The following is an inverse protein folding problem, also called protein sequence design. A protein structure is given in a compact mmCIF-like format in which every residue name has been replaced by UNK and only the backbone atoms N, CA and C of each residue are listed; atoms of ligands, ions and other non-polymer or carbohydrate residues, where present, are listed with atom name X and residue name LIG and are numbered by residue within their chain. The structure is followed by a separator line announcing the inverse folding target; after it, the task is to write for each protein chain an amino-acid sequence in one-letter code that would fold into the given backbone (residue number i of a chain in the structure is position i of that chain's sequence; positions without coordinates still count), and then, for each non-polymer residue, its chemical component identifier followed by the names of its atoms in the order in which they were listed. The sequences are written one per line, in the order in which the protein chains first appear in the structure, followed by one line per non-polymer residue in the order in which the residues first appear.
data_IF_469712724600
#
_entry.id   IF_469712724600
#
_cell.length_a   1.000
_cell.length_b   1.000
_cell.length_c   1.000
_cell.angle_alpha   90.00
_cell.angle_beta   90.00
_cell.angle_gamma   90.00
#
_symmetry.space_group_name_H-M   'P 1'
#
loop_
_entity.id
_entity.type
_entity.pdbx_description
1 polymer ?
#
# COMPACT_ATOMS: atom_id res chain seq x y z
N UNK A 1 -30.28 6.78 -0.41
CA UNK A 1 -28.91 5.93 -0.02
C UNK A 1 -28.13 5.91 -1.21
N UNK A 2 -27.05 6.49 -1.09
CA UNK A 2 -25.80 6.19 -1.99
C UNK A 2 -25.43 5.09 -2.01
N UNK A 3 -25.51 4.38 -3.41
CA UNK A 3 -24.80 3.22 -3.26
C UNK A 3 -23.84 3.06 -3.51
N UNK A 4 -23.02 2.63 -2.36
CA UNK A 4 -21.36 2.46 -2.21
C UNK A 4 -20.97 1.60 -3.43
N UNK A 5 -20.44 2.06 -4.14
CA UNK A 5 -19.53 0.87 -5.13
C UNK A 5 -18.90 0.03 -4.24
N UNK A 6 -19.02 -1.10 -4.22
CA UNK A 6 -18.25 -2.74 -3.59
C UNK A 6 -18.31 -3.26 -4.94
N UNK A 7 -16.13 -3.43 -4.97
CA UNK A 7 -15.66 -4.52 -6.19
C UNK A 7 -16.14 -5.46 -5.99
N UNK A 8 -15.89 -6.16 -6.54
CA UNK A 8 -16.80 -7.73 -7.25
C UNK A 8 -15.43 -8.75 -6.14
N UNK A 9 -16.16 -9.33 -5.38
CA UNK A 9 -15.02 -10.48 -4.43
C UNK A 9 -13.73 -11.38 -5.50
N UNK A 10 -14.42 -11.73 -6.68
CA UNK A 10 -13.26 -12.66 -7.75
C UNK A 10 -12.62 -11.27 -7.85
N UNK A 11 -12.70 -10.16 -8.26
CA UNK A 11 -11.68 -9.05 -8.84
C UNK A 11 -11.00 -8.73 -7.54
N UNK A 12 -11.26 -8.78 -6.14
CA UNK A 12 -10.93 -8.50 -5.03
C UNK A 12 -9.38 -9.67 -4.72
N UNK A 13 -10.10 -10.75 -5.24
CA UNK A 13 -9.30 -12.46 -4.77
C UNK A 13 -7.95 -12.08 -6.18
N UNK A 14 -8.42 -12.03 -7.18
CA UNK A 14 -7.26 -11.37 -8.55
C UNK A 14 -6.34 -10.72 -8.24
N UNK A 15 -7.05 -9.71 -7.27
CA UNK A 15 -5.77 -8.35 -6.91
C UNK A 15 -4.91 -8.56 -5.89
N UNK A 16 -5.56 -9.31 -4.83
CA UNK A 16 -4.58 -10.45 -3.87
C UNK A 16 -3.26 -10.98 -4.19
N UNK A 17 -3.90 -12.42 -5.44
CA UNK A 17 -2.99 -13.00 -5.60
C UNK A 17 -2.19 -12.29 -6.36
N UNK A 18 -2.44 -11.38 -7.26
CA UNK A 18 -0.98 -10.42 -8.31
C UNK A 18 -0.10 -9.89 -6.80
N UNK A 19 -0.99 -9.41 -5.91
CA UNK A 19 0.51 -8.43 -5.31
C UNK A 19 0.83 -9.49 -4.23
N UNK A 20 0.55 -10.88 -3.99
CA UNK A 20 1.13 -11.55 -2.89
C UNK A 20 1.91 -12.47 -3.70
N UNK A 21 1.85 -12.89 -4.73
CA UNK A 21 2.41 -14.02 -5.43
C UNK A 21 3.52 -13.59 -6.85
N UNK A 22 2.74 -12.38 -7.29
CA UNK A 22 3.25 -12.16 -8.29
C UNK A 22 4.46 -10.95 -8.20
N UNK A 23 3.89 -9.93 -7.51
CA UNK A 23 4.62 -8.51 -7.12
C UNK A 23 5.28 -8.43 -5.03
N UNK A 24 4.94 -9.76 -4.79
CA UNK A 24 5.84 -9.70 -3.35
C UNK A 24 6.25 -11.03 -3.65
N UNK A 25 6.38 -12.23 -4.26
CA UNK A 25 6.77 -13.13 -4.57
C UNK A 25 6.86 -13.83 -2.69
N UNK A 26 6.07 -13.57 -2.23
CA UNK A 26 6.21 -13.67 -0.58
C UNK A 26 5.69 -15.54 -0.55
N UNK A 27 6.24 -16.21 0.64
CA UNK A 27 6.31 -17.74 0.60
C UNK A 27 5.95 -17.94 2.24
N UNK A 28 5.63 -19.71 2.10
CA UNK A 28 5.21 -19.71 3.47
C UNK A 28 6.69 -19.68 4.46
N UNK A 29 5.78 -19.46 5.67
CA UNK A 29 6.55 -19.03 6.86
C UNK A 29 7.00 -17.49 7.03
N UNK A 30 7.23 -16.55 5.89
CA UNK A 30 7.62 -15.58 6.02
C UNK A 30 6.45 -14.47 6.51
N UNK A 31 6.79 -13.06 6.72
CA UNK A 31 5.79 -12.17 7.59
C UNK A 31 5.56 -10.71 6.55
N UNK A 32 4.45 -10.66 6.32
CA UNK A 32 3.58 -9.33 5.55
C UNK A 32 3.42 -8.39 6.53
N UNK A 33 4.01 -7.32 6.48
CA UNK A 33 3.54 -5.89 6.66
C UNK A 33 2.48 -5.22 6.12
N UNK A 34 0.76 -4.75 6.17
CA UNK A 34 0.69 -4.16 5.68
C UNK A 34 0.19 -2.70 5.86
N UNK A 35 0.01 -1.69 5.68
CA UNK A 35 0.23 -0.73 5.89
C UNK A 35 -0.97 0.44 4.90
N UNK A 36 -2.12 0.50 5.38
CA UNK A 36 -3.30 0.90 4.69
C UNK A 36 -4.50 1.94 5.60
N UNK A 37 -5.78 2.15 5.24
CA UNK A 37 -6.77 2.90 5.87
C UNK A 37 -7.71 1.49 5.88
N UNK A 38 -9.28 1.78 6.77
CA UNK A 38 -9.93 0.71 6.76
C UNK A 38 -10.67 0.71 5.39
N UNK A 39 -10.85 2.10 4.62
CA UNK A 39 -11.61 1.93 3.34
C UNK A 39 -10.67 0.50 2.70
N UNK A 40 -10.09 0.17 2.62
CA UNK A 40 -8.92 -0.85 1.61
C UNK A 40 -10.15 -2.46 2.29
N UNK A 41 -10.63 -2.09 3.42
CA UNK A 41 -11.04 -3.71 4.39
C UNK A 41 -11.55 -4.82 3.08
N UNK A 42 -12.44 -4.58 1.99
CA UNK A 42 -12.48 -5.36 1.02
C UNK A 42 -11.30 -6.19 0.74
N UNK A 43 -10.31 -5.37 0.24
CA UNK A 43 -8.95 -6.35 -0.08
C UNK A 43 -8.20 -6.85 0.62
N UNK A 44 -8.17 -5.60 2.23
CA UNK A 44 -7.34 -6.16 3.23
C UNK A 44 -7.80 -7.86 3.72
N UNK A 45 -8.96 -7.84 3.53
CA UNK A 45 -9.79 -9.23 3.90
C UNK A 45 -9.77 -10.58 2.99
N UNK A 46 -9.26 -10.10 1.58
CA UNK A 46 -8.85 -11.06 0.79
C UNK A 46 -7.32 -11.20 0.63
N UNK A 47 -6.76 -10.62 0.46
CA UNK A 47 -4.87 -10.58 1.31
C UNK A 47 -4.52 -11.16 2.24
N UNK A 48 -5.81 -11.17 3.41
CA UNK A 48 -5.67 -12.10 4.86
C UNK A 48 -5.85 -13.19 4.17
N UNK A 49 -6.61 -13.41 4.08
CA UNK A 49 -7.46 -15.35 3.63
C UNK A 49 -6.13 -15.92 2.52
N UNK A 50 -5.96 -15.09 1.35
CA UNK A 50 -5.02 -15.67 0.35
C UNK A 50 -3.11 -16.11 1.18
N UNK A 51 -3.08 -14.90 1.75
CA UNK A 51 -2.03 -14.76 3.21
C UNK A 51 -2.03 -16.08 3.93
N UNK A 52 -3.27 -16.39 4.84
CA UNK A 52 -3.48 -17.43 5.43
C UNK A 52 -3.22 -18.62 5.30
N UNK A 53 -3.82 -19.14 3.83
CA UNK A 53 -3.90 -20.16 2.72
C UNK A 53 -2.41 -20.50 3.14
N UNK A 54 -1.62 -19.22 2.47
CA UNK A 54 -0.43 -19.95 1.75
C UNK A 54 0.84 -19.51 2.87
N UNK A 55 0.23 -19.87 4.36
CA UNK A 55 1.32 -19.82 5.23
C UNK A 55 2.13 -18.56 5.69
N UNK A 56 1.56 -17.75 5.91
CA UNK A 56 2.17 -16.01 5.76
C UNK A 56 1.40 -15.47 6.92
N UNK A 57 2.27 -15.27 8.04
CA UNK A 57 1.88 -14.37 8.75
C UNK A 57 1.91 -13.07 8.42
N UNK A 58 0.30 -12.41 8.72
CA UNK A 58 0.34 -10.93 7.93
C UNK A 58 -0.31 -9.72 9.79
N UNK A 59 0.37 -8.81 9.35
CA UNK A 59 0.34 -7.53 10.44
C UNK A 59 -0.05 -6.34 9.88
N UNK A 60 -0.97 -5.72 10.37
CA UNK A 60 -1.47 -4.22 9.71
C UNK A 60 -1.15 -3.27 10.79
N UNK A 61 -1.06 -2.10 10.10
CA UNK A 61 -1.14 -0.47 10.42
C UNK A 61 -1.91 0.07 9.52
N UNK A 62 -3.45 0.23 10.17
CA UNK A 62 -4.38 0.58 9.89
C UNK A 62 -4.81 1.46 10.13
N UNK A 63 -4.69 3.00 9.30
CA UNK A 63 -5.55 4.62 9.39
C UNK A 63 -7.21 4.63 9.70
N UNK A 64 -7.44 5.22 10.68
CA UNK A 64 -8.80 5.66 10.66
C UNK A 64 -8.92 7.27 10.14
N UNK A 65 -10.23 7.66 9.74
CA UNK A 65 -11.04 9.12 8.98
C UNK A 65 -10.14 9.82 9.79
N UNK A 66 -9.07 11.08 9.41
CA UNK A 66 -9.20 12.07 10.05
C UNK A 66 -7.52 11.87 11.13
N UNK A 67 -7.06 10.64 11.25
CA UNK A 67 -6.10 10.08 12.20
C UNK A 67 -4.64 11.33 11.86
N UNK A 68 -4.62 11.21 10.85
CA UNK A 68 -3.43 12.23 10.13
C UNK A 68 -4.14 13.70 10.55
N UNK A 69 -5.26 14.25 10.07
CA UNK A 69 -5.29 15.43 10.01
C UNK A 69 -5.38 15.79 12.18
N UNK A 70 -5.38 15.18 12.84
CA UNK A 70 -5.96 15.29 14.17
C UNK A 70 -4.36 15.19 14.99
N UNK A 71 -3.57 14.49 13.96
CA UNK A 71 -2.13 14.51 14.34
C UNK A 71 -1.37 15.41 14.33
N UNK A 72 -1.59 16.17 13.04
CA UNK A 72 -0.89 17.41 13.00
C UNK A 72 -1.52 18.38 13.70
N UNK A 73 -2.53 18.51 13.45
CA UNK A 73 -3.09 19.65 14.41
C UNK A 73 -2.80 20.09 15.83
N UNK A 74 -2.70 18.68 16.42
CA UNK A 74 -2.70 18.06 17.78
C UNK A 74 -1.17 18.09 18.23
N UNK A 75 -0.71 17.68 17.74
CA UNK A 75 0.94 16.99 18.10
C UNK A 75 1.92 18.03 18.92
N UNK A 76 2.25 17.93 20.21
CA UNK A 76 2.99 18.84 20.41
C UNK A 76 4.06 17.96 21.01
N UNK A 77 5.52 19.00 21.26
CA UNK A 77 6.87 17.98 22.00
C UNK A 77 7.26 17.31 21.72
N UNK A 78 7.22 15.85 22.56
CA UNK A 78 8.11 14.71 22.16
C UNK A 78 7.20 14.01 21.24
N UNK A 79 6.27 14.03 21.09
CA UNK A 79 5.03 13.29 19.82
C UNK A 79 5.42 13.66 18.50
N UNK A 80 6.34 14.13 18.79
CA UNK A 80 6.73 14.95 17.15
C UNK A 80 7.91 13.72 16.86
N UNK A 81 8.43 13.90 18.04
CA UNK A 81 10.07 12.85 18.41
C UNK A 81 10.12 11.68 18.05
N UNK A 82 8.61 11.46 18.33
CA UNK A 82 8.98 9.61 19.15
C UNK A 82 8.88 8.99 17.41
N UNK A 83 9.70 8.08 17.52
CA UNK A 83 9.70 7.22 16.70
C UNK A 83 8.33 6.06 16.85
N UNK A 84 7.80 5.64 15.64
CA UNK A 84 6.85 4.38 15.56
C UNK A 84 7.42 3.37 15.51
N UNK A 85 7.34 2.55 17.14
CA UNK A 85 8.11 1.24 17.73
C UNK A 85 7.49 0.12 15.98
N UNK A 86 6.24 0.32 15.99
CA UNK A 86 5.42 -0.46 15.18
C UNK A 86 6.07 -0.73 13.80
N UNK A 87 6.26 0.66 13.22
CA UNK A 87 6.86 1.10 11.63
C UNK A 87 8.65 0.17 12.14
N UNK A 88 9.16 1.09 12.56
CA UNK A 88 10.50 0.80 12.75
C UNK A 88 10.78 -0.87 13.27
N UNK A 89 9.97 -1.53 14.02
CA UNK A 89 9.54 -3.51 14.13
C UNK A 89 9.86 -3.92 12.71
N UNK A 90 8.78 -3.28 12.21
CA UNK A 90 8.33 -4.11 10.72
C UNK A 90 9.37 -3.58 9.46
N UNK A 91 9.74 -2.54 9.69
CA UNK A 91 11.35 -2.38 9.04
C UNK A 91 12.35 -3.38 8.83
N UNK A 92 12.56 -3.25 10.43
CA UNK A 92 13.87 -4.30 10.67
C UNK A 92 13.65 -5.84 10.25
N UNK A 93 12.09 -6.28 10.64
CA UNK A 93 11.93 -7.60 11.03
C UNK A 93 11.04 -8.64 10.05
N UNK A 94 10.58 -7.37 8.86
CA UNK A 94 9.40 -8.46 8.00
C UNK A 94 9.99 -8.85 6.90
N UNK A 95 9.62 -9.59 6.48
CA UNK A 95 10.05 -10.29 4.79
C UNK A 95 9.52 -9.51 3.66
N UNK A 96 8.42 -8.90 3.77
CA UNK A 96 7.58 -8.30 3.20
C UNK A 96 7.18 -6.98 3.80
N UNK A 97 6.31 -5.50 2.71
CA UNK A 97 5.97 -4.85 3.28
C UNK A 97 4.80 -4.42 1.65
N UNK A 98 4.10 -4.05 2.39
CA UNK A 98 2.40 -3.48 1.11
C UNK A 98 2.13 -2.28 2.09
N UNK A 99 1.91 -1.50 1.00
CA UNK A 99 1.60 -0.26 1.12
C UNK A 99 0.03 -0.15 0.37
N UNK A 100 -0.99 -0.04 1.40
CA UNK A 100 -1.96 0.26 -0.09
C UNK A 100 -2.88 1.87 0.01
N UNK A 101 -2.52 2.59 -0.79
CA UNK A 101 -3.08 3.70 -1.07
C UNK A 101 -4.96 4.11 -0.92
N UNK A 102 -5.07 3.77 0.18
CA UNK A 102 -7.03 4.52 0.27
C UNK A 102 -7.60 5.29 1.03
N UNK A 103 -6.81 6.38 0.33
CA UNK A 103 -7.29 7.91 1.64
C UNK A 103 -8.26 8.08 1.70
N UNK A 104 -8.44 8.88 2.89
CA UNK A 104 -9.72 9.32 3.20
C UNK A 104 -10.09 10.94 2.52
N UNK A 105 -9.11 11.59 2.57
CA UNK A 105 -8.94 12.88 2.05
C UNK A 105 -7.53 12.74 1.32
N UNK A 106 -7.31 13.91 0.75
CA UNK A 106 -5.83 14.21 -0.36
C UNK A 106 -5.25 14.86 0.38
N UNK A 107 -5.35 15.85 1.31
CA UNK A 107 -4.63 16.85 1.95
C UNK A 107 -4.66 16.89 3.64
N UNK A 108 -4.66 15.08 3.74
CA UNK A 108 -4.52 15.26 5.87
C UNK A 108 -3.38 16.06 6.53
N UNK A 109 -2.49 16.11 5.24
CA UNK A 109 -0.92 16.94 6.18
C UNK A 109 -1.63 18.56 6.14
N UNK A 110 -2.27 18.69 5.71
CA UNK A 110 -2.76 20.23 5.68
C UNK A 110 -2.12 21.27 6.82
N UNK A 111 -2.82 21.04 8.55
CA UNK A 111 -2.55 21.36 8.84
C UNK A 111 -0.36 21.57 9.79
N UNK A 112 -0.20 20.78 8.98
CA UNK A 112 1.19 20.24 9.34
C UNK A 112 2.11 21.30 8.95
N UNK A 113 2.68 21.90 10.24
CA UNK A 113 3.95 22.80 9.73
C UNK A 113 5.39 22.43 9.43
N UNK A 114 6.04 23.13 8.43
CA UNK A 114 7.55 23.09 7.88
C UNK A 114 8.53 21.92 9.14
N UNK A 115 8.17 22.60 10.36
CA UNK A 115 9.12 22.29 11.17
C UNK A 115 8.73 21.04 11.96
N UNK A 116 7.39 20.80 12.44
CA UNK A 116 6.39 19.93 12.90
C UNK A 116 7.05 18.34 11.56
N UNK A 117 6.58 19.06 10.16
CA UNK A 117 7.12 17.57 9.25
C UNK A 117 8.84 17.55 8.94
N UNK A 118 9.62 18.24 9.54
CA UNK A 118 11.11 18.48 10.03
C UNK A 118 11.19 17.09 10.88
N UNK A 119 11.19 17.59 11.71
CA UNK A 119 11.03 16.74 13.16
C UNK A 119 10.09 15.09 13.29
N UNK A 120 9.16 14.98 12.52
CA UNK A 120 8.66 13.72 12.22
C UNK A 120 9.29 13.21 11.41
N UNK A 121 10.10 13.65 10.20
CA UNK A 121 10.99 13.32 8.90
C UNK A 121 12.23 12.61 9.92
N UNK A 122 13.06 13.47 10.68
CA UNK A 122 13.88 13.10 11.72
C UNK A 122 13.84 11.99 12.74
N UNK A 123 12.56 11.78 13.26
CA UNK A 123 11.92 10.61 14.34
C UNK A 123 11.98 9.37 13.75
N UNK A 124 11.66 9.21 12.33
CA UNK A 124 11.32 8.11 11.27
C UNK A 124 12.79 7.78 10.41
N UNK A 125 13.61 8.70 10.40
CA UNK A 125 15.02 8.29 10.31
C UNK A 125 15.51 6.68 10.01
N UNK A 126 15.43 6.37 11.58
CA UNK A 126 15.94 4.80 11.74
C UNK A 126 15.27 3.60 10.75
N UNK A 127 13.45 3.69 11.30
CA UNK A 127 13.03 3.09 10.14
C UNK A 127 13.01 3.07 8.89
N UNK A 128 13.64 4.41 8.12
CA UNK A 128 13.58 4.62 6.77
C UNK A 128 15.18 3.93 6.24
N UNK A 129 15.97 3.80 7.41
CA UNK A 129 17.11 3.33 6.85
C UNK A 129 17.13 1.59 6.59
N UNK A 130 16.68 1.04 7.87
CA UNK A 130 15.77 -0.14 7.34
C UNK A 130 15.35 -0.70 6.59
N UNK A 131 14.31 0.57 5.85
CA UNK A 131 13.44 0.02 5.06
C UNK A 131 14.29 0.35 3.39
N UNK A 132 15.05 1.30 3.25
CA UNK A 132 16.43 1.51 1.83
C UNK A 132 16.88 0.09 2.27
N UNK A 133 17.84 -0.03 3.23
CA UNK A 133 19.00 -0.89 3.00
C UNK A 133 18.32 -2.70 2.57
N UNK A 134 17.30 -2.78 3.20
CA UNK A 134 17.03 -3.77 3.28
C UNK A 134 16.53 -3.82 1.83
N UNK A 135 15.60 -3.45 1.08
CA UNK A 135 15.36 -3.00 0.22
C UNK A 135 15.99 -3.15 -0.94
N UNK A 136 17.46 -3.06 -0.81
CA UNK A 136 18.59 -2.95 -1.80
C UNK A 136 19.37 -3.60 -1.64
N UNK A 137 19.26 -4.48 -0.49
CA UNK A 137 19.76 -6.28 -0.82
C UNK A 137 18.94 -6.52 -0.27
N UNK A 138 17.46 -6.89 -1.01
CA UNK A 138 16.45 -7.75 -1.31
C UNK A 138 16.02 -8.64 -0.50
N UNK A 139 16.41 -8.22 1.23
CA UNK A 139 15.53 -8.97 2.37
C UNK A 139 14.46 -8.45 3.28
N UNK A 140 13.81 -7.18 2.40
CA UNK A 140 12.72 -6.89 2.51
C UNK A 140 12.32 -6.78 0.79
N UNK A 141 10.83 -7.22 0.43
CA UNK A 141 10.66 -7.04 -0.62
C UNK A 141 9.12 -6.35 -0.43
N UNK A 142 8.88 -5.09 -1.40
CA UNK A 142 7.95 -4.28 -0.97
C UNK A 142 7.20 -4.17 -2.35
N UNK A 143 5.57 -4.00 -2.29
CA UNK A 143 5.14 -3.42 -3.03
C UNK A 143 4.55 -2.37 -2.57
N UNK A 144 3.65 -1.20 -3.73
CA UNK A 144 2.50 -0.26 -3.46
C UNK A 144 1.77 -0.68 -4.48
N UNK A 145 0.42 -0.45 -4.15
CA UNK A 145 -1.33 -0.47 -4.56
C UNK A 145 -2.10 0.46 -4.20
N UNK A 146 -2.99 0.96 -5.19
CA UNK A 146 -4.20 1.62 -4.69
C UNK A 146 -5.08 1.12 -4.90
N UNK A 147 -5.96 1.18 -3.99
CA UNK A 147 -7.21 0.87 -3.84
C UNK A 147 -8.62 2.16 -3.96
N UNK A 148 -9.26 1.96 -5.00
CA UNK A 148 -10.49 2.64 -5.23
C UNK A 148 -10.93 3.58 -3.71
N UNK A 149 -10.92 4.99 -3.91
CA UNK A 149 -11.68 5.29 -2.76
C UNK A 149 -12.31 6.71 -3.29
N UNK A 150 -13.47 7.96 -2.75
CA UNK A 150 -14.18 8.78 -2.78
C UNK A 150 -13.00 9.86 -2.91
N UNK A 151 -12.31 9.58 -2.39
CA UNK A 151 -11.16 10.75 -2.05
C UNK A 151 -10.14 10.98 -3.64
N UNK A 152 -9.87 9.83 -3.59
CA UNK A 152 -9.14 9.58 -5.05
C UNK A 152 -10.10 9.76 -6.18
N UNK A 153 -11.10 9.41 -6.60
CA UNK A 153 -12.13 9.64 -7.46
C UNK A 153 -12.61 10.82 -7.81
N UNK A 154 -12.70 11.42 -6.91
CA UNK A 154 -13.40 13.36 -7.15
C UNK A 154 -11.72 13.94 -7.27
N UNK A 155 -10.87 13.46 -7.16
CA UNK A 155 -9.12 14.32 -7.36
C UNK A 155 -9.42 14.26 -9.40
N UNK A 156 -9.69 12.30 -9.43
CA UNK A 156 -9.74 12.24 -10.88
C UNK A 156 -10.49 13.47 -11.53
N UNK A 157 -11.64 13.71 -11.09
CA UNK A 157 -12.96 14.05 -12.07
C UNK A 157 -13.94 12.84 -12.20
N UNK A 158 -14.03 12.20 -11.22
CA UNK A 158 -14.73 10.87 -11.79
C UNK A 158 -15.70 10.45 -10.90
N UNK A 159 -16.41 9.30 -10.90
CA UNK A 159 -17.34 8.72 -10.39
C UNK A 159 -16.30 7.85 -9.54
N UNK A 160 -16.87 6.78 -8.49
CA UNK A 160 -16.00 6.33 -7.74
C UNK A 160 -15.86 4.78 -8.63
N UNK A 161 -16.90 4.65 -9.25
CA UNK A 161 -17.39 2.92 -9.95
C UNK A 161 -16.30 3.39 -11.38
N UNK A 162 -16.47 4.45 -12.11
CA UNK A 162 -15.31 4.78 -13.17
C UNK A 162 -13.77 5.04 -12.85
N UNK A 163 -13.63 5.36 -11.48
CA UNK A 163 -12.54 5.24 -11.29
C UNK A 163 -11.37 4.25 -10.16
N UNK A 164 -12.74 3.50 -10.06
CA UNK A 164 -12.17 1.93 -9.44
C UNK A 164 -12.42 0.81 -10.97
N UNK A 165 -12.90 1.20 -12.02
CA UNK A 165 -12.36 0.82 -13.35
C UNK A 165 -11.44 0.96 -13.40
N UNK A 166 -10.61 2.13 -13.43
CA UNK A 166 -9.54 2.75 -14.18
C UNK A 166 -8.28 1.76 -13.42
N UNK A 167 -8.49 2.04 -12.09
CA UNK A 167 -7.48 1.79 -11.32
C UNK A 167 -7.26 0.05 -12.05
N UNK A 168 -8.50 -0.89 -11.61
CA UNK A 168 -8.17 -2.48 -11.94
C UNK A 168 -7.61 -2.56 -12.99
N UNK A 169 -8.21 -2.57 -14.14
CA UNK A 169 -7.70 -2.46 -15.53
C UNK A 169 -5.96 -1.50 -15.54
N UNK A 170 -5.66 -0.59 -15.00
CA UNK A 170 -4.47 -0.25 -15.10
C UNK A 170 -3.46 -1.31 -14.42
N UNK A 171 -4.25 -2.20 -13.75
CA UNK A 171 -3.48 -3.17 -12.89
C UNK A 171 -4.05 -4.78 -13.38
N UNK A 172 -4.47 -4.73 -14.55
CA UNK A 172 -4.54 -6.03 -15.53
C UNK A 172 -5.85 -6.76 -15.21
N UNK A 173 -6.20 -6.39 -14.13
CA UNK A 173 -7.15 -7.41 -13.22
C UNK A 173 -8.82 -7.87 -14.10
N UNK A 174 -8.74 -6.90 -15.12
CA UNK A 174 -9.72 -7.29 -16.10
C UNK A 174 -9.64 -8.63 -16.94
N UNK A 175 -8.01 -8.90 -17.09
CA UNK A 175 -7.36 -9.92 -18.14
C UNK A 175 -8.36 -11.36 -17.35
N UNK A 176 -8.15 -12.37 -18.18
CA UNK A 176 -8.45 -13.73 -17.57
C UNK A 176 -6.67 -14.14 -16.52
N UNK A 177 -6.33 -14.00 -17.15
CA UNK A 177 -4.56 -14.11 -16.22
C UNK A 177 -3.62 -12.68 -15.80
N UNK A 178 -4.01 -11.92 -15.05
CA UNK A 178 -2.99 -10.69 -14.57
C UNK A 178 -1.76 -11.04 -14.80
N UNK A 179 -1.32 -12.22 -13.90
CA UNK A 179 0.33 -12.68 -13.95
C UNK A 179 0.83 -12.37 -15.41
N UNK A 180 0.30 -13.31 -16.36
CA UNK A 180 0.31 -13.43 -17.55
C UNK A 180 0.53 -12.12 -18.49
N UNK A 181 -0.03 -11.50 -18.14
CA UNK A 181 -0.75 -9.69 -18.61
C UNK A 181 1.30 -9.17 -18.61
N UNK A 182 1.35 -9.00 -17.28
CA UNK A 182 1.80 -8.50 -16.63
C UNK A 182 3.36 -8.53 -16.89
N UNK A 183 3.63 -10.02 -17.45
CA UNK A 183 5.11 -10.54 -17.69
C UNK A 183 5.05 -10.10 -18.95
N UNK A 184 4.07 -9.70 -20.22
CA UNK A 184 4.25 -9.48 -21.12
C UNK A 184 4.89 -8.00 -21.14
N UNK A 185 4.20 -7.29 -20.24
CA UNK A 185 4.41 -5.70 -20.13
C UNK A 185 6.18 -5.81 -19.11
N UNK A 186 6.56 -6.80 -18.20
CA UNK A 186 8.43 -7.05 -18.17
C UNK A 186 8.77 -7.16 -19.21
N UNK A 187 8.37 -8.36 -20.18
CA UNK A 187 9.50 -8.09 -21.46
C UNK A 187 9.66 -7.07 -22.38
N UNK A 188 8.74 -6.26 -22.73
CA UNK A 188 8.61 -4.96 -23.38
C UNK A 188 8.95 -4.31 -22.48
N UNK A 189 9.39 -3.88 -21.07
CA UNK A 189 10.01 -3.20 -20.28
C UNK A 189 11.80 -3.69 -20.46
N UNK A 190 11.80 -4.94 -20.41
CA UNK A 190 13.29 -5.10 -20.98
C UNK A 190 13.98 -4.85 -21.98
N UNK A 191 13.17 -5.13 -23.12
CA UNK A 191 13.76 -4.81 -24.65
C UNK A 191 13.95 -2.79 -24.50
N UNK A 192 12.84 -2.57 -23.90
CA UNK A 192 13.33 -1.06 -24.00
C UNK A 192 14.27 -0.71 -23.07
N UNK A 193 14.50 -1.10 -22.06
CA UNK A 193 16.06 -1.17 -21.34
C UNK A 193 17.58 -1.24 -21.84
N UNK A 194 17.34 -2.62 -23.10
CA UNK A 194 18.36 -2.48 -23.51
C UNK A 194 18.90 -2.01 -24.66
N UNK A 195 17.90 -0.81 -25.62
CA UNK A 195 17.87 0.15 -26.81
C UNK A 195 18.55 1.71 -26.00
N UNK A 196 18.74 1.59 -24.65
CA UNK A 196 19.16 2.81 -23.73
C UNK A 196 20.61 2.57 -22.87
N UNK A 197 21.35 1.37 -23.49
CA UNK A 197 22.71 0.69 -22.92
C UNK A 197 23.64 1.25 -23.93
#
# INVERSE_FOLDING_TARGET
MKHSYTPDGVLLQKYADLLLHYCLQIKEGQRLFVSSTFLAEPLLLEIHREATKSGVAVEYDLSFRDKAFVYWLEARGPVLDMESALHLYAMEHFDAFLAIRAPYGLHEDLPATPEQKKRRAAAGAKANQFYFSRTADKSLVRSLCQYPTEASAAAAGMSLEEYAQFVFSACRLDEEDPVAAWLEVRKTQQRLSLIHI
#
